data_IF_625282168191
#
_entry.id   IF_625282168191
#
_cell.length_a   1.000
_cell.length_b   1.000
_cell.length_c   1.000
_cell.angle_alpha   90.00
_cell.angle_beta   90.00
_cell.angle_gamma   90.00
#
_symmetry.space_group_name_H-M   'P 1'
#
loop_
_entity.id
_entity.type
_entity.pdbx_description
1 polymer ?
#
# COMPACT_ATOMS: atom_id res chain seq x y z
N UNK A 1 35.46 29.94 27.78
CA UNK A 1 36.30 28.85 27.08
C UNK A 1 35.58 27.67 26.99
N UNK A 2 35.01 27.07 25.77
CA UNK A 2 34.25 25.80 25.65
C UNK A 2 33.00 25.77 27.13
N UNK A 3 32.02 25.34 27.20
CA UNK A 3 31.63 24.16 26.47
C UNK A 3 29.98 24.15 25.08
N UNK A 4 30.28 23.21 23.94
CA UNK A 4 29.39 23.69 22.63
C UNK A 4 29.14 21.83 23.13
N UNK A 5 27.51 21.71 22.49
CA UNK A 5 27.06 20.78 22.43
C UNK A 5 25.86 19.95 23.19
N UNK A 6 24.72 20.23 22.72
CA UNK A 6 23.82 19.15 22.73
C UNK A 6 22.70 19.21 21.82
N UNK A 7 23.33 19.15 20.31
CA UNK A 7 21.88 18.95 19.35
C UNK A 7 22.28 18.09 18.58
N UNK A 8 21.88 16.71 18.91
CA UNK A 8 21.53 15.80 18.32
C UNK A 8 20.86 14.51 18.97
N UNK A 9 19.87 14.17 18.42
CA UNK A 9 18.96 12.60 18.99
C UNK A 9 17.54 12.98 18.80
N UNK A 10 16.86 13.67 17.74
CA UNK A 10 15.51 13.56 17.28
C UNK A 10 15.25 13.46 15.98
N UNK A 11 15.95 13.19 15.57
CA UNK A 11 15.98 12.38 13.76
C UNK A 11 15.06 11.33 13.71
N UNK A 12 14.53 10.99 14.66
CA UNK A 12 14.17 9.53 14.35
C UNK A 12 12.86 9.44 14.88
N UNK A 13 12.22 10.15 14.87
CA UNK A 13 10.34 10.68 14.84
C UNK A 13 9.71 10.69 13.87
N UNK A 14 10.20 10.93 12.33
CA UNK A 14 9.72 11.53 11.14
C UNK A 14 9.35 9.76 10.37
N UNK A 15 8.41 9.43 9.80
CA UNK A 15 8.15 8.63 9.26
C UNK A 15 8.64 9.05 7.41
N UNK A 16 9.48 7.87 7.03
CA UNK A 16 10.75 8.14 6.11
C UNK A 16 9.25 8.71 4.90
N UNK A 17 8.16 7.89 4.93
CA UNK A 17 7.50 8.56 3.60
C UNK A 17 5.84 8.73 4.53
N UNK A 18 5.40 9.75 3.81
CA UNK A 18 4.60 10.81 4.81
C UNK A 18 3.07 10.53 3.93
N UNK A 19 2.12 10.72 4.26
CA UNK A 19 0.68 10.08 3.46
C UNK A 19 0.39 11.26 2.63
N UNK A 20 0.23 10.85 1.47
CA UNK A 20 0.00 11.79 0.03
C UNK A 20 -1.57 11.57 -0.13
N UNK A 21 -2.85 12.65 0.12
CA UNK A 21 -3.83 12.78 -0.22
C UNK A 21 -4.17 12.01 -1.35
N UNK A 22 -5.63 11.32 -1.01
CA UNK A 22 -5.94 10.68 -2.41
C UNK A 22 -6.98 11.54 -2.98
N UNK A 23 -6.36 11.78 -4.60
CA UNK A 23 -7.23 12.30 -5.90
C UNK A 23 -8.21 11.46 -6.39
N UNK A 24 -8.84 11.49 -6.49
CA UNK A 24 -10.42 10.26 -7.06
C UNK A 24 -9.66 10.26 -8.71
N UNK A 25 -9.10 9.02 -8.80
CA UNK A 25 -9.45 8.42 -9.78
C UNK A 25 -10.47 8.17 -10.67
N UNK A 26 -10.84 8.91 -11.37
CA UNK A 26 -12.25 8.50 -12.38
C UNK A 26 -12.13 7.62 -13.43
N UNK A 27 -11.11 7.49 -13.99
CA UNK A 27 -10.46 6.69 -15.50
C UNK A 27 -9.22 5.91 -15.52
N UNK A 28 -9.91 4.46 -16.04
CA UNK A 28 -8.45 3.58 -16.21
C UNK A 28 -7.49 4.37 -16.42
N UNK A 29 -7.50 5.54 -17.11
CA UNK A 29 -5.86 6.10 -17.73
C UNK A 29 -5.49 6.65 -16.60
N UNK A 30 -6.12 7.73 -15.56
CA UNK A 30 -5.73 8.09 -14.16
C UNK A 30 -4.99 6.92 -13.47
N UNK A 31 -5.69 5.87 -13.49
CA UNK A 31 -5.29 4.79 -13.06
C UNK A 31 -3.81 4.28 -13.24
N UNK A 32 -3.72 4.20 -14.82
CA UNK A 32 -2.63 3.70 -15.37
C UNK A 32 -1.47 4.70 -14.92
N UNK A 33 -1.53 6.14 -14.98
CA UNK A 33 -0.60 7.49 -14.65
C UNK A 33 -0.25 6.86 -13.01
N UNK A 34 -1.68 6.53 -11.89
CA UNK A 34 -1.10 6.81 -10.64
C UNK A 34 0.00 5.37 -10.81
N UNK A 35 -0.51 4.45 -11.67
CA UNK A 35 0.43 2.99 -11.04
C UNK A 35 1.86 3.42 -12.01
N UNK A 36 2.07 4.12 -12.42
CA UNK A 36 3.15 4.58 -13.12
C UNK A 36 4.13 5.63 -12.28
N UNK A 37 3.58 6.62 -11.64
CA UNK A 37 3.89 7.27 -10.82
C UNK A 37 4.59 6.75 -9.43
N UNK A 38 3.47 5.95 -9.03
CA UNK A 38 4.08 5.01 -7.55
C UNK A 38 5.04 4.01 -8.12
N UNK A 39 5.18 3.44 -9.16
CA UNK A 39 6.21 2.31 -9.92
C UNK A 39 7.51 3.25 -9.78
N UNK A 40 7.40 4.77 -10.07
CA UNK A 40 8.36 5.41 -10.03
C UNK A 40 9.44 5.56 -8.70
N UNK A 41 8.33 6.01 -7.67
CA UNK A 41 8.81 6.30 -6.61
C UNK A 41 8.76 5.44 -5.83
N UNK A 42 8.72 3.85 -5.96
CA UNK A 42 9.23 3.01 -5.77
C UNK A 42 10.37 2.98 -5.86
N UNK A 43 10.85 3.02 -7.13
CA UNK A 43 12.29 2.68 -7.44
C UNK A 43 13.20 3.93 -7.05
N UNK A 44 12.60 5.25 -6.77
CA UNK A 44 13.28 6.82 -6.71
C UNK A 44 14.02 6.35 -5.25
N UNK A 45 12.84 5.43 -4.59
CA UNK A 45 13.39 5.59 -3.22
C UNK A 45 13.82 3.77 -2.17
N UNK A 46 13.20 3.28 -2.50
CA UNK A 46 13.33 2.04 -1.99
C UNK A 46 14.51 1.62 -2.16
N UNK A 47 15.18 1.30 -1.06
CA UNK A 47 16.71 0.75 -1.21
C UNK A 47 17.19 -0.86 -1.75
N UNK A 48 18.17 -1.09 -2.26
CA UNK A 48 18.38 -2.65 -3.21
C UNK A 48 18.05 -3.80 -1.63
N UNK A 49 18.05 -3.03 -0.85
CA UNK A 49 18.25 -4.21 0.28
C UNK A 49 16.77 -4.37 0.87
N UNK A 50 16.22 -3.34 0.94
CA UNK A 50 14.67 -3.05 1.47
C UNK A 50 13.46 -3.62 0.99
N UNK A 51 12.99 -4.71 1.54
CA UNK A 51 12.07 -6.01 1.11
C UNK A 51 10.87 -5.66 1.50
N UNK A 52 9.30 -6.04 1.41
CA UNK A 52 8.14 -6.06 2.06
C UNK A 52 8.15 -4.45 1.98
N UNK A 53 8.14 -3.93 0.56
CA UNK A 53 7.74 -2.27 0.38
C UNK A 53 6.36 -2.56 -0.46
N UNK A 54 5.85 -1.42 -0.63
CA UNK A 54 4.55 -1.33 -1.32
C UNK A 54 3.99 0.17 -1.14
N UNK A 55 2.68 0.03 -0.91
CA UNK A 55 1.73 0.84 -1.01
C UNK A 55 0.91 0.67 0.27
N UNK A 56 0.38 1.73 1.15
CA UNK A 56 -0.59 1.39 2.33
C UNK A 56 -1.58 2.46 1.82
N UNK A 57 -2.98 2.30 1.93
CA UNK A 57 -4.51 3.05 1.51
C UNK A 57 -4.86 2.97 3.08
N UNK A 58 -4.57 4.08 3.15
CA UNK A 58 -5.86 4.54 4.24
C UNK A 58 -7.29 5.12 4.02
N UNK A 59 -8.23 4.25 4.52
CA UNK A 59 -9.38 4.15 4.39
C UNK A 59 -10.23 5.45 4.57
N UNK A 60 -11.36 6.26 4.22
CA UNK A 60 -11.78 7.11 4.82
C UNK A 60 -12.57 7.31 6.13
N UNK A 61 -13.36 6.10 5.92
CA UNK A 61 -14.38 5.08 6.53
C UNK A 61 -13.62 4.73 8.01
N UNK A 62 -11.79 4.38 8.17
CA UNK A 62 -11.24 3.55 8.72
C UNK A 62 -10.77 2.19 8.12
N UNK A 63 -9.77 2.03 9.19
CA UNK A 63 -9.06 0.60 8.20
C UNK A 63 -7.79 1.31 7.22
N UNK A 64 -6.92 0.24 7.10
CA UNK A 64 -6.08 0.33 6.04
C UNK A 64 -5.63 -1.09 5.47
N UNK A 65 -5.56 -1.22 3.92
CA UNK A 65 -5.43 -1.76 2.84
C UNK A 65 -3.67 -1.81 2.53
N UNK A 66 -2.86 -2.87 2.86
CA UNK A 66 -1.77 -2.80 2.15
C UNK A 66 -1.03 -3.18 0.89
N UNK A 67 -1.19 -2.92 0.27
CA UNK A 67 -0.71 -3.62 -1.25
C UNK A 67 0.93 -3.49 -1.63
N UNK A 68 0.89 -4.63 -2.13
CA UNK A 68 2.32 -5.37 -2.73
C UNK A 68 1.74 -5.51 -4.69
N UNK A 69 2.66 -5.43 -5.73
CA UNK A 69 2.01 -6.33 -6.57
C UNK A 69 3.61 -6.71 -7.32
N UNK A 70 4.19 -8.23 -6.42
CA UNK A 70 5.37 -8.96 -7.00
C UNK A 70 4.95 -9.69 -8.08
N UNK A 71 5.71 -9.55 -9.27
CA UNK A 71 5.79 -10.90 -10.21
C UNK A 71 4.32 -9.98 -10.84
N UNK A 72 3.49 -11.27 -10.85
CA UNK A 72 2.63 -11.35 -11.77
C UNK A 72 1.17 -11.41 -10.91
N UNK A 73 0.87 -11.36 -9.24
CA UNK A 73 0.60 -10.87 -8.82
C UNK A 73 0.07 -9.51 -8.30
N UNK A 74 -1.15 -9.61 -7.56
CA UNK A 74 -1.39 -8.52 -6.11
C UNK A 74 -1.48 -8.82 -4.99
N UNK A 75 -0.72 -8.87 -3.97
CA UNK A 75 -0.82 -9.27 -2.50
C UNK A 75 -1.41 -8.11 -1.89
N UNK A 76 -2.71 -7.98 -1.48
CA UNK A 76 -3.32 -7.02 -0.34
C UNK A 76 -3.20 -7.92 1.06
N UNK A 77 -2.69 -6.84 2.61
CA UNK A 77 -3.12 -7.45 3.29
C UNK A 77 -3.85 -6.33 3.86
N UNK A 78 -5.29 -7.20 4.24
CA UNK A 78 -6.71 -5.86 4.51
C UNK A 78 -6.50 -6.47 6.44
N UNK A 79 -6.19 -4.70 6.80
CA UNK A 79 -6.25 -4.62 8.51
C UNK A 79 -7.72 -5.15 8.87
N UNK A 80 -8.30 -5.51 10.11
CA UNK A 80 -9.55 -5.86 10.73
C UNK A 80 -10.06 -5.24 10.58
N UNK A 81 -9.78 -3.52 11.04
CA UNK A 81 -10.78 -2.51 10.49
C UNK A 81 -11.01 -2.19 8.97
N UNK A 82 -10.80 -2.71 7.71
CA UNK A 82 -10.94 -2.73 6.54
C UNK A 82 -11.46 -3.61 5.94
N UNK A 83 -11.69 -5.24 7.06
CA UNK A 83 -12.34 -6.14 6.47
C UNK A 83 -13.87 -5.81 5.79
N UNK A 84 -14.58 -5.19 6.06
CA UNK A 84 -15.62 -3.94 4.98
C UNK A 84 -15.50 -4.03 4.16
N UNK A 85 -14.33 -3.93 3.25
CA UNK A 85 -14.18 -3.66 1.96
C UNK A 85 -14.18 -5.07 1.34
N UNK A 86 -14.46 -6.44 2.05
CA UNK A 86 -14.23 -7.88 1.38
C UNK A 86 -15.20 -7.88 0.32
N UNK A 87 -16.32 -7.73 0.52
CA UNK A 87 -17.47 -7.64 -1.11
C UNK A 87 -16.60 -7.00 -1.98
N UNK A 88 -16.22 -5.75 -2.18
CA UNK A 88 -15.57 -5.05 -3.23
C UNK A 88 -14.12 -6.21 -3.91
N UNK A 89 -13.68 -6.22 -2.89
CA UNK A 89 -12.37 -7.30 -3.35
C UNK A 89 -13.11 -8.32 -3.77
N UNK A 90 -13.77 -9.09 -3.75
CA UNK A 90 -14.71 -10.46 -4.33
C UNK A 90 -15.21 -10.21 -5.89
N UNK A 91 -15.94 -8.80 -5.37
CA UNK A 91 -16.68 -8.80 -6.83
C UNK A 91 -15.25 -8.01 -8.01
N UNK A 92 -14.36 -7.36 -7.48
CA UNK A 92 -13.09 -7.81 -8.31
C UNK A 92 -12.15 -8.50 -8.82
N UNK A 93 -12.07 -9.15 -7.89
CA UNK A 93 -11.11 -10.65 -8.00
C UNK A 93 -12.31 -11.58 -8.52
N UNK A 94 -13.12 -11.99 -8.12
CA UNK A 94 -13.94 -12.72 -8.99
C UNK A 94 -13.56 -14.62 -8.14
N UNK A 95 -13.04 -14.05 -6.42
CA UNK A 95 -12.76 -15.06 -5.73
C UNK A 95 -13.38 -15.19 -4.30
N UNK A 96 -13.23 -16.35 -3.66
CA UNK A 96 -13.94 -16.18 -2.21
C UNK A 96 -12.80 -15.50 -1.67
N UNK A 97 -13.10 -14.79 -0.41
CA UNK A 97 -12.51 -14.50 0.49
C UNK A 97 -11.64 -15.38 0.92
N UNK A 98 -10.60 -14.93 1.31
CA UNK A 98 -9.04 -16.27 2.28
C UNK A 98 -9.99 -16.23 3.82
N UNK A 99 -9.43 -17.65 4.33
CA UNK A 99 -9.66 -17.45 6.18
C UNK A 99 -8.90 -16.02 6.81
N UNK A 100 -8.01 -15.30 6.14
CA UNK A 100 -6.91 -14.81 6.74
C UNK A 100 -7.00 -13.11 6.20
N UNK A 101 -6.31 -11.95 6.56
CA UNK A 101 -6.44 -10.70 6.05
C UNK A 101 -5.53 -10.74 4.67
N UNK A 102 -4.55 -11.82 4.47
CA UNK A 102 -3.92 -12.01 2.73
C UNK A 102 -4.71 -12.07 1.86
N UNK A 103 -5.12 -11.32 0.73
CA UNK A 103 -5.46 -11.34 -0.41
C UNK A 103 -4.56 -11.87 -1.66
N UNK A 104 -4.62 -12.95 -2.51
CA UNK A 104 -3.74 -12.88 -3.38
C UNK A 104 -4.45 -12.60 -5.08
N UNK A 105 -4.38 -11.84 -5.73
CA UNK A 105 -5.22 -11.36 -6.86
C UNK A 105 -4.29 -11.76 -8.00
N UNK A 106 -5.32 -12.06 -9.11
CA UNK A 106 -4.26 -11.81 -10.74
C UNK A 106 -4.03 -10.35 -10.74
N UNK A 107 -2.64 -9.94 -11.61
CA UNK A 107 -2.15 -8.48 -11.78
C UNK A 107 -3.35 -7.98 -13.12
N UNK A 108 -3.85 -8.75 -13.44
CA UNK A 108 -4.81 -7.92 -14.47
C UNK A 108 -5.96 -7.50 -13.66
N UNK A 109 -6.10 -7.62 -12.93
CA UNK A 109 -7.28 -6.83 -11.81
C UNK A 109 -6.74 -5.97 -11.24
N UNK A 110 -5.60 -5.16 -11.37
CA UNK A 110 -4.87 -3.80 -10.44
C UNK A 110 -5.77 -2.72 -10.61
N UNK A 111 -6.20 -2.68 -12.37
CA UNK A 111 -6.37 -1.76 -12.47
C UNK A 111 -8.40 -1.09 -11.77
N UNK A 112 -9.16 -2.15 -11.98
CA UNK A 112 -10.50 -2.63 -12.02
C UNK A 112 -10.33 -2.37 -10.18
N UNK A 113 -9.41 -2.69 -9.31
CA UNK A 113 -9.07 -2.54 -7.71
C UNK A 113 -8.68 -1.44 -7.18
N UNK A 114 -7.81 -0.87 -7.99
CA UNK A 114 -7.47 0.70 -7.94
C UNK A 114 -9.09 1.76 -8.12
N UNK A 115 -9.59 1.34 -9.22
CA UNK A 115 -10.69 2.15 -9.91
C UNK A 115 -11.96 1.94 -8.80
N UNK A 116 -12.13 0.63 -8.16
CA UNK A 116 -13.12 0.30 -6.88
C UNK A 116 -12.95 1.25 -5.73
N UNK A 117 -11.55 1.20 -5.47
CA UNK A 117 -11.25 1.71 -4.00
C UNK A 117 -11.11 2.99 -4.14
N UNK A 118 -10.91 3.53 -5.36
CA UNK A 118 -10.98 5.16 -5.36
C UNK A 118 -11.55 5.86 -4.60
N UNK A 119 -12.82 5.59 -4.38
CA UNK A 119 -14.13 6.28 -3.78
C UNK A 119 -13.89 5.99 -2.18
N UNK A 120 -13.18 4.93 -1.83
CA UNK A 120 -12.63 4.72 -0.48
C UNK A 120 -11.63 5.21 0.17
N UNK A 121 -10.77 5.43 -0.54
CA UNK A 121 -9.18 5.60 -0.25
C UNK A 121 -9.39 7.35 0.70
N UNK A 122 -8.38 7.55 1.40
CA UNK A 122 -8.24 9.21 1.81
C UNK A 122 -6.88 9.26 1.41
N UNK A 123 -5.88 8.73 1.74
CA UNK A 123 -4.66 8.71 1.53
C UNK A 123 -4.06 7.79 0.91
N UNK A 124 -2.56 7.67 0.37
CA UNK A 124 -1.43 6.45 0.54
C UNK A 124 -0.25 6.90 0.98
N UNK A 125 0.53 6.20 1.47
CA UNK A 125 1.52 5.91 1.96
C UNK A 125 2.79 4.96 1.38
N UNK A 126 3.79 5.21 1.44
CA UNK A 126 4.67 4.49 0.60
C UNK A 126 4.96 3.57 2.01
N UNK A 127 5.25 2.08 1.68
CA UNK A 127 5.63 1.32 3.13
C UNK A 127 7.10 0.25 2.95
N UNK A 128 7.73 0.21 3.99
CA UNK A 128 8.88 -0.94 3.45
C UNK A 128 8.60 -1.69 4.84
N UNK A 129 9.53 -2.71 4.72
CA UNK A 129 9.11 -4.02 5.90
C UNK A 129 7.71 -4.39 6.34
N UNK A 130 6.74 -3.87 5.35
CA UNK A 130 5.70 -4.95 5.86
C UNK A 130 5.64 -6.05 5.71
N UNK A 131 5.13 -7.12 6.34
CA UNK A 131 5.26 -8.25 5.98
C UNK A 131 3.96 -8.68 5.27
N UNK A 132 3.92 -8.84 3.68
CA UNK A 132 2.69 -9.25 2.90
C UNK A 132 2.46 -10.70 2.66
N UNK A 133 2.50 -11.79 3.78
CA UNK A 133 2.60 -13.37 4.18
C UNK A 133 3.65 -13.98 3.66
N UNK A 134 4.50 -13.41 2.56
CA UNK A 134 5.21 -14.09 2.62
C UNK A 134 6.47 -15.20 3.54
N UNK A 135 6.46 -14.93 4.77
CA UNK A 135 6.86 -15.36 5.58
C UNK A 135 6.36 -16.85 6.74
N UNK A 136 5.55 -17.19 6.16
CA UNK A 136 4.79 -18.54 6.26
C UNK A 136 4.67 -19.75 5.44
N UNK A 137 5.67 -20.03 4.51
CA UNK A 137 5.76 -21.07 3.70
C UNK A 137 7.20 -21.64 3.92
N UNK A 138 6.73 -22.50 5.12
CA UNK A 138 8.17 -23.78 5.55
C UNK A 138 7.53 -24.52 5.06
#
# INVERSE_FOLDING_TARGET
>A
MQDKSDQDDRDDARPRFRPVPWTGLETPADVELWIAEHNLALQEHIRPNETGYGVRFTLAEGGDIYMQTPDNAIVLDVTPDAEWVAPLIVAVARTEPPKGSTWVLPDDKLIQLIMGLSSLIASTTLVVGHNFGRGRMG
#
